data_IF_680130877615
#
_entry.id   IF_680130877615
#
_cell.length_a   1.000
_cell.length_b   1.000
_cell.length_c   1.000
_cell.angle_alpha   90.00
_cell.angle_beta   90.00
_cell.angle_gamma   90.00
#
_symmetry.space_group_name_H-M   'P 1'
#
loop_
_entity.id
_entity.type
_entity.pdbx_description
1 polymer ?
#
# COMPACT_ATOMS: atom_id res chain seq x y z
N UNK A 1 -1.48 40.61 3.20
CA UNK A 1 -1.96 39.22 2.50
C UNK A 1 -0.65 38.29 3.43
N UNK A 2 -1.25 37.70 4.68
CA UNK A 2 -0.59 36.87 5.08
C UNK A 2 -0.17 35.66 4.38
N UNK A 3 1.35 35.27 4.35
CA UNK A 3 1.51 34.02 3.54
C UNK A 3 1.43 32.46 4.27
N UNK A 4 0.60 31.76 4.05
CA UNK A 4 -0.16 31.05 4.65
C UNK A 4 0.98 29.45 4.20
N UNK A 5 1.92 29.46 5.62
CA UNK A 5 2.69 28.33 5.72
C UNK A 5 2.56 26.89 5.56
N UNK A 6 2.74 26.06 4.87
CA UNK A 6 2.00 25.06 4.43
C UNK A 6 3.01 23.69 4.94
N UNK A 7 2.50 23.21 5.88
CA UNK A 7 3.41 22.55 7.13
C UNK A 7 3.60 21.27 5.56
N UNK A 8 4.71 20.49 5.58
CA UNK A 8 5.40 19.30 5.11
C UNK A 8 4.43 17.97 5.88
N UNK A 9 3.31 17.29 5.58
CA UNK A 9 2.70 15.83 5.54
C UNK A 9 4.43 14.57 5.98
N UNK A 10 4.47 14.99 6.90
CA UNK A 10 5.48 14.23 7.76
C UNK A 10 5.28 12.60 6.80
N UNK A 11 5.72 11.95 6.14
CA UNK A 11 5.86 10.55 5.55
C UNK A 11 6.60 9.30 6.47
N UNK A 12 6.10 9.44 7.75
CA UNK A 12 7.20 8.68 8.79
C UNK A 12 6.37 7.55 8.68
N UNK A 13 6.83 6.05 8.46
CA UNK A 13 5.86 4.79 8.30
C UNK A 13 6.33 4.31 10.08
N UNK A 14 5.39 3.90 10.72
CA UNK A 14 6.07 3.55 12.33
C UNK A 14 6.59 2.29 12.01
N UNK A 15 8.00 2.79 12.31
CA UNK A 15 8.45 1.38 12.62
C UNK A 15 8.03 0.20 13.61
N UNK A 16 7.96 -0.83 13.14
CA UNK A 16 7.36 -2.12 13.73
C UNK A 16 8.65 -2.39 14.77
N UNK A 17 8.74 -2.10 16.37
CA UNK A 17 9.13 -3.28 16.76
C UNK A 17 8.79 -4.28 17.27
N UNK A 18 8.99 -5.20 17.23
CA UNK A 18 8.88 -6.72 17.34
C UNK A 18 9.11 -7.04 18.83
N UNK A 19 8.38 -7.94 18.96
CA UNK A 19 8.70 -8.62 20.36
C UNK A 19 9.93 -9.12 20.80
N UNK A 20 10.45 -9.02 21.69
CA UNK A 20 11.27 -10.36 22.03
C UNK A 20 11.19 -9.87 23.77
N UNK A 21 10.83 -10.91 24.16
CA UNK A 21 11.46 -12.44 24.85
C UNK A 21 12.21 -11.97 26.31
N UNK A 22 11.12 -12.69 27.65
CA UNK A 22 11.55 -12.33 28.76
C UNK A 22 12.84 -12.98 28.86
N UNK A 23 14.07 -12.31 29.58
CA UNK A 23 15.41 -12.79 30.20
C UNK A 23 14.86 -12.38 31.90
N UNK A 24 14.39 -13.95 33.03
CA UNK A 24 14.23 -13.93 34.05
C UNK A 24 15.70 -14.10 34.46
N UNK A 25 16.67 -13.24 35.13
CA UNK A 25 17.73 -13.43 36.07
C UNK A 25 17.23 -12.04 37.64
N UNK A 26 17.03 -13.42 38.66
CA UNK A 26 17.03 -13.12 39.67
C UNK A 26 18.59 -12.93 40.54
N UNK A 27 18.61 -11.09 41.17
CA UNK A 27 19.50 -11.25 41.44
C UNK A 27 19.09 -10.44 42.58
N UNK A 28 18.63 -10.41 43.78
CA UNK A 28 18.25 -9.87 45.35
C UNK A 28 19.22 -8.92 45.61
N UNK A 29 19.27 -7.31 45.90
CA UNK A 29 19.48 -6.36 46.58
C UNK A 29 18.54 -5.44 46.98
N UNK A 30 18.08 -5.58 48.23
CA UNK A 30 17.21 -4.40 49.14
C UNK A 30 16.86 -3.46 48.65
N UNK A 31 15.77 -3.28 49.08
CA UNK A 31 14.89 -1.88 48.83
C UNK A 31 14.06 -1.24 47.93
N UNK A 32 13.23 -1.31 47.74
CA UNK A 32 11.79 -0.71 47.81
C UNK A 32 10.54 -1.63 47.27
N UNK A 33 10.14 -2.14 48.27
CA UNK A 33 8.69 -2.47 48.68
C UNK A 33 7.84 -1.31 48.80
N UNK A 34 7.68 0.00 47.58
CA UNK A 34 6.91 0.68 47.16
C UNK A 34 6.01 0.07 47.14
N UNK A 35 5.08 -0.29 47.47
CA UNK A 35 3.85 0.09 46.81
C UNK A 35 3.37 -0.54 45.68
N UNK A 36 3.03 -1.73 44.89
CA UNK A 36 1.93 -1.88 43.98
C UNK A 36 0.69 -1.33 44.11
N UNK A 37 0.55 0.10 43.98
CA UNK A 37 -0.64 0.89 44.02
C UNK A 37 -0.43 0.95 42.35
N UNK A 38 -1.19 -0.09 41.06
CA UNK A 38 -2.28 0.04 41.09
C UNK A 38 -2.56 1.61 40.85
N UNK A 39 -2.05 2.42 40.57
CA UNK A 39 -1.99 3.80 39.71
C UNK A 39 -1.47 2.98 37.97
N UNK A 40 -2.49 1.71 37.44
CA UNK A 40 -2.53 1.92 36.33
C UNK A 40 -3.56 2.90 35.96
N UNK A 41 -3.29 4.00 35.78
CA UNK A 41 -3.94 5.39 34.93
C UNK A 41 -3.41 5.29 33.81
N UNK A 42 -4.24 4.06 32.79
CA UNK A 42 -4.73 4.12 31.91
C UNK A 42 -4.40 5.24 31.20
N UNK A 43 -2.96 5.54 30.66
CA UNK A 43 -2.92 6.20 28.44
C UNK A 43 -3.89 5.33 28.25
N UNK A 44 -5.05 5.76 28.30
CA UNK A 44 -5.85 5.52 27.41
C UNK A 44 -6.75 6.69 27.14
N UNK A 45 -5.94 7.65 26.44
CA UNK A 45 -6.27 8.29 25.75
C UNK A 45 -7.66 8.65 25.58
N UNK A 46 -8.33 9.29 26.26
CA UNK A 46 -9.91 9.59 25.86
C UNK A 46 -10.10 9.87 24.39
N UNK A 47 -10.38 9.40 23.39
CA UNK A 47 -10.82 9.27 22.38
C UNK A 47 -12.34 10.17 22.51
N UNK A 48 -12.06 11.12 21.76
CA UNK A 48 -13.36 11.79 22.03
C UNK A 48 -14.45 11.65 20.81
N UNK A 49 -15.59 10.52 21.39
CA UNK A 49 -16.13 10.35 20.28
C UNK A 49 -17.18 10.87 20.52
N UNK A 50 -17.59 11.96 19.81
CA UNK A 50 -18.31 12.69 19.48
C UNK A 50 -19.51 11.92 18.19
N UNK A 51 -20.60 11.76 18.78
CA UNK A 51 -21.45 10.41 17.82
C UNK A 51 -21.45 11.15 16.32
N UNK A 52 -21.14 9.98 16.12
CA UNK A 52 -21.10 9.50 14.29
C UNK A 52 -22.13 10.83 13.28
N UNK A 53 -21.30 11.73 12.86
CA UNK A 53 -22.69 12.51 12.14
C UNK A 53 -21.62 12.63 10.78
N UNK A 54 -22.02 12.49 9.87
CA UNK A 54 -21.36 12.86 8.27
C UNK A 54 -20.01 13.40 7.98
N UNK A 55 -19.71 14.43 9.03
CA UNK A 55 -18.82 15.53 9.19
C UNK A 55 -17.79 14.81 9.58
N UNK A 56 -17.62 13.59 10.67
CA UNK A 56 -15.99 12.98 11.05
C UNK A 56 -16.51 11.73 10.84
N UNK A 57 -17.05 11.09 9.59
CA UNK A 57 -16.39 10.04 9.49
C UNK A 57 -15.21 10.17 8.31
N UNK A 58 -14.44 9.08 8.44
CA UNK A 58 -12.88 9.17 7.04
C UNK A 58 -12.93 7.60 6.87
N UNK A 59 -12.35 7.61 6.15
CA UNK A 59 -12.03 6.21 5.88
C UNK A 59 -10.12 5.89 6.65
N UNK A 60 -9.83 4.76 6.83
CA UNK A 60 -8.75 4.45 7.06
C UNK A 60 -7.52 4.70 6.71
N UNK A 61 -6.56 5.36 7.08
CA UNK A 61 -5.45 6.15 6.17
C UNK A 61 -5.27 4.46 5.64
N UNK A 62 -4.72 4.52 3.90
CA UNK A 62 -4.32 3.59 3.13
C UNK A 62 -5.21 2.54 2.31
N UNK A 63 -6.77 2.81 2.92
CA UNK A 63 -7.87 2.51 2.10
C UNK A 63 -8.33 2.91 0.76
N UNK A 64 -7.98 4.09 0.33
CA UNK A 64 -7.95 4.92 -1.04
C UNK A 64 -6.52 5.56 -1.15
N UNK A 65 -6.03 5.38 -2.58
CA UNK A 65 -4.83 5.97 -2.89
C UNK A 65 -5.50 6.64 -4.54
N UNK A 66 -5.16 7.73 -4.26
CA UNK A 66 -4.98 9.05 -5.29
C UNK A 66 -4.36 8.27 -6.54
N UNK A 67 -5.01 8.44 -7.61
CA UNK A 67 -4.45 7.90 -9.03
C UNK A 67 -3.44 9.07 -9.64
N UNK A 68 -2.41 8.87 -9.85
CA UNK A 68 -1.80 9.47 -10.75
C UNK A 68 -2.48 9.63 -12.08
N UNK A 69 -2.68 11.45 -12.20
CA UNK A 69 -2.98 11.88 -13.51
C UNK A 69 -2.31 11.96 -14.42
N UNK A 70 -2.32 11.46 -15.53
CA UNK A 70 -0.77 11.41 -16.45
C UNK A 70 -1.34 12.85 -17.82
N UNK A 71 -0.04 13.23 -17.99
CA UNK A 71 -0.07 14.79 -18.87
C UNK A 71 -0.56 15.33 -18.45
N UNK A 72 -0.26 15.85 -16.98
CA UNK A 72 -0.07 17.12 -16.41
C UNK A 72 1.50 17.29 -16.10
N UNK A 73 2.14 18.07 -16.34
CA UNK A 73 4.08 18.46 -16.30
C UNK A 73 4.39 17.31 -16.14
N UNK A 74 6.10 17.70 -16.48
CA UNK A 74 6.96 16.88 -16.28
C UNK A 74 6.97 16.43 -14.38
N UNK A 75 6.61 17.46 -13.67
CA UNK A 75 6.80 17.22 -12.39
C UNK A 75 6.45 16.16 -11.37
N UNK A 76 4.96 15.74 -12.23
CA UNK A 76 4.35 14.82 -11.59
C UNK A 76 4.93 13.15 -12.22
N UNK A 77 5.62 13.18 -12.85
CA UNK A 77 6.55 12.05 -13.19
C UNK A 77 5.93 11.80 -14.48
N UNK A 78 4.62 11.05 -15.15
CA UNK A 78 4.14 11.11 -16.79
C UNK A 78 4.00 12.24 -16.96
N UNK A 79 4.70 13.27 -17.18
CA UNK A 79 4.13 14.34 -18.38
C UNK A 79 4.14 14.32 -19.65
N UNK A 80 5.55 14.22 -20.26
CA UNK A 80 5.48 14.29 -21.55
C UNK A 80 5.32 13.24 -22.16
N UNK A 81 5.40 11.78 -22.57
CA UNK A 81 5.04 10.69 -23.04
C UNK A 81 3.60 9.72 -22.18
N UNK A 82 2.84 9.75 -21.39
CA UNK A 82 2.91 9.53 -19.88
C UNK A 82 2.89 7.84 -19.95
N UNK A 83 4.56 7.86 -20.28
CA UNK A 83 4.91 6.47 -19.84
C UNK A 83 5.02 5.61 -20.92
N UNK A 84 4.13 6.04 -22.13
CA UNK A 84 4.26 4.96 -23.40
C UNK A 84 5.47 5.05 -24.21
N UNK A 85 6.60 5.52 -23.53
CA UNK A 85 7.69 5.72 -24.60
C UNK A 85 8.17 6.63 -25.67
N UNK A 86 8.77 6.02 -26.96
CA UNK A 86 8.79 6.98 -28.34
C UNK A 86 7.82 6.48 -29.13
N UNK A 87 8.03 6.99 -30.25
CA UNK A 87 6.84 6.41 -31.44
C UNK A 87 6.83 4.83 -31.57
N UNK A 88 5.87 4.01 -31.79
CA UNK A 88 5.74 2.90 -31.50
C UNK A 88 4.31 2.24 -31.73
N UNK A 89 3.77 0.87 -32.08
CA UNK A 89 2.88 0.48 -32.25
C UNK A 89 1.98 0.64 -31.26
N UNK A 90 2.41 0.73 -29.43
CA UNK A 90 1.98 0.28 -28.41
C UNK A 90 1.68 2.03 -27.63
N UNK A 91 2.23 2.78 -28.42
CA UNK A 91 2.16 4.35 -27.71
C UNK A 91 1.11 5.04 -28.55
N UNK A 92 0.63 4.22 -29.61
CA UNK A 92 -0.67 4.40 -30.40
C UNK A 92 -2.02 4.31 -30.25
N UNK A 93 -3.32 5.15 -30.18
CA UNK A 93 -4.53 4.91 -29.43
C UNK A 93 -5.40 3.91 -30.56
N UNK A 94 -5.82 2.78 -29.38
CA UNK A 94 -6.52 1.56 -30.25
C UNK A 94 -6.12 0.53 -29.32
N UNK A 95 -7.01 -0.61 -30.17
CA UNK A 95 -6.57 -2.00 -29.50
C UNK A 95 -4.79 -1.93 -30.23
N UNK A 96 -4.49 -2.64 -28.29
CA UNK A 96 -3.17 -3.29 -28.81
C UNK A 96 -2.79 -4.73 -29.81
N UNK A 97 -1.51 -4.77 -29.70
CA UNK A 97 -1.43 -6.95 -29.92
C UNK A 97 -2.03 -7.43 -28.83
N UNK A 98 -2.92 -9.01 -29.50
CA UNK A 98 -3.30 -9.77 -28.71
C UNK A 98 -2.69 -10.35 -27.58
N UNK A 99 -2.35 -10.62 -26.15
CA UNK A 99 -2.04 -11.24 -25.25
C UNK A 99 -1.69 -12.31 -25.90
N UNK A 100 -0.22 -12.82 -26.06
CA UNK A 100 0.24 -14.45 -26.85
C UNK A 100 0.69 -14.26 -28.32
N UNK A 101 0.53 -12.94 -28.64
CA UNK A 101 1.33 -12.87 -30.45
C UNK A 101 2.43 -12.70 -30.21
N UNK A 102 3.41 -13.34 -30.55
CA UNK A 102 4.88 -13.78 -30.84
C UNK A 102 5.33 -12.59 -31.98
N UNK A 103 4.58 -11.85 -32.60
CA UNK A 103 5.13 -11.01 -33.95
C UNK A 103 4.97 -12.03 -35.03
N UNK A 104 4.00 -12.99 -35.20
CA UNK A 104 3.84 -13.65 -36.46
C UNK A 104 4.43 -14.82 -36.00
N UNK A 105 5.58 -15.32 -35.19
CA UNK A 105 5.72 -16.48 -34.60
C UNK A 105 4.72 -17.66 -33.91
N UNK A 106 4.64 -18.69 -34.21
CA UNK A 106 3.53 -19.87 -33.73
C UNK A 106 3.47 -19.94 -32.36
N UNK A 107 2.21 -18.80 -31.88
CA UNK A 107 2.23 -19.05 -30.09
C UNK A 107 2.62 -20.24 -29.57
N UNK A 108 2.84 -19.79 -28.12
CA UNK A 108 3.09 -21.22 -27.06
C UNK A 108 1.79 -21.81 -26.74
N UNK A 109 0.90 -21.59 -27.08
CA UNK A 109 -0.40 -22.19 -26.47
C UNK A 109 -0.43 -22.89 -28.13
N UNK A 110 0.05 -22.95 -28.72
CA UNK A 110 -0.51 -23.68 -29.70
C UNK A 110 1.10 -24.77 -30.05
N UNK A 111 2.02 -25.06 -29.72
CA UNK A 111 3.14 -25.28 -29.64
C UNK A 111 3.16 -26.59 -29.09
N UNK A 112 2.46 -25.62 -27.18
CA UNK A 112 2.56 -27.19 -26.71
C UNK A 112 1.29 -27.77 -26.79
N UNK A 113 1.26 -29.44 -26.67
CA UNK A 113 0.25 -30.52 -26.42
C UNK A 113 -0.88 -29.88 -25.35
N UNK A 114 -2.06 -30.20 -25.50
CA UNK A 114 -3.21 -29.99 -24.74
C UNK A 114 -3.15 -30.73 -23.37
N UNK A 115 -3.11 -30.69 -22.17
CA UNK A 115 -3.11 -31.66 -20.92
C UNK A 115 -4.19 -32.83 -21.15
N UNK A 116 -3.77 -34.13 -20.84
CA UNK A 116 -4.36 -35.37 -20.95
C UNK A 116 -6.00 -35.02 -19.93
N UNK A 117 -5.78 -34.69 -19.39
CA UNK A 117 -7.59 -34.47 -18.33
C UNK A 117 -8.00 -33.45 -19.20
N UNK A 118 -7.45 -32.28 -19.77
CA UNK A 118 -8.62 -30.96 -20.20
C UNK A 118 -9.76 -32.28 -21.66
N UNK A 119 -9.29 -33.21 -21.74
CA UNK A 119 -10.19 -34.45 -22.87
C UNK A 119 -11.08 -34.63 -22.57
N UNK A 120 -11.13 -35.75 -21.28
CA UNK A 120 -12.12 -35.90 -20.88
C UNK A 120 -13.08 -35.10 -20.20
N UNK A 121 -13.31 -33.79 -20.49
CA UNK A 121 -14.15 -32.76 -20.26
C UNK A 121 -15.39 -32.10 -21.05
N UNK A 122 -14.25 -32.66 -22.58
CA UNK A 122 -15.26 -31.90 -23.74
C UNK A 122 -15.87 -32.98 -24.38
N UNK A 123 -15.98 -34.02 -23.97
CA UNK A 123 -16.87 -35.45 -24.18
C UNK A 123 -18.19 -35.18 -23.74
#
# INVERSE_FOLDING_TARGET
>A
MPVRLVQPRASGKPFRTGRFAYVFVQCITTAEVSLVVIVGARLYEESGVSGFRLDNLGLQPGSKRKAKRKGRGIVVGQGNNCGFGMRGQTSRLGPGVRKGFEGGQMPLYRRLPKLRRSLELIN
#
